data_IF_596089368890
#
_entry.id   IF_596089368890
#
_cell.length_a   1.000
_cell.length_b   1.000
_cell.length_c   1.000
_cell.angle_alpha   90.00
_cell.angle_beta   90.00
_cell.angle_gamma   90.00
#
_symmetry.space_group_name_H-M   'P 1'
#
loop_
_entity.id
_entity.type
_entity.pdbx_description
1 polymer ?
#
# COMPACT_ATOMS: atom_id res chain seq x y z
N UNK A 1 12.86 3.14 18.42
CA UNK A 1 11.94 3.76 18.95
C UNK A 1 10.81 3.02 19.03
N UNK A 2 9.76 3.00 19.60
CA UNK A 2 8.76 1.98 20.22
C UNK A 2 7.49 2.88 19.87
N UNK A 3 6.69 2.66 18.76
CA UNK A 3 5.79 3.07 18.74
C UNK A 3 4.40 2.85 19.57
N UNK A 4 3.71 4.02 20.54
CA UNK A 4 2.68 3.21 21.42
C UNK A 4 1.41 2.71 20.85
N UNK A 5 0.69 2.15 21.44
CA UNK A 5 -0.47 1.21 20.66
C UNK A 5 -1.37 2.29 20.52
N UNK A 6 -1.81 1.90 19.51
CA UNK A 6 -3.11 2.83 18.75
C UNK A 6 -2.69 4.43 18.56
N UNK A 7 -0.87 4.38 18.46
CA UNK A 7 -0.57 5.76 17.61
C UNK A 7 0.21 5.52 16.17
N UNK A 8 0.04 5.12 15.44
CA UNK A 8 0.55 4.40 14.27
C UNK A 8 0.57 5.25 12.95
N UNK A 9 -1.12 5.77 13.23
CA UNK A 9 -1.60 7.06 12.59
C UNK A 9 -0.93 8.29 12.80
N UNK A 10 0.20 8.71 13.93
CA UNK A 10 0.58 9.51 14.29
C UNK A 10 2.16 9.79 14.23
N UNK A 11 2.46 8.44 14.60
CA UNK A 11 3.95 8.02 14.66
C UNK A 11 4.45 7.47 13.73
N UNK A 12 4.16 6.99 12.53
CA UNK A 12 4.36 6.19 11.41
C UNK A 12 4.15 7.14 10.37
N UNK A 13 5.51 7.87 9.83
CA UNK A 13 5.62 8.17 8.62
C UNK A 13 5.05 8.03 7.22
N UNK A 14 4.56 6.31 6.95
CA UNK A 14 3.64 6.12 5.66
C UNK A 14 2.21 6.16 6.19
N UNK A 15 1.48 5.80 7.18
CA UNK A 15 0.69 6.42 7.59
C UNK A 15 0.27 7.74 7.66
N UNK A 16 0.84 8.48 7.97
CA UNK A 16 0.78 10.05 8.31
C UNK A 16 0.78 10.41 7.16
N UNK A 17 1.25 10.54 5.89
CA UNK A 17 1.61 11.07 4.85
C UNK A 17 1.67 10.31 3.50
N UNK A 18 1.50 9.19 3.08
CA UNK A 18 1.66 8.76 1.89
C UNK A 18 0.48 7.03 1.87
N UNK A 19 0.50 6.31 2.65
CA UNK A 19 -0.55 5.72 2.66
C UNK A 19 -1.89 5.51 1.94
N UNK A 20 -2.70 6.86 3.01
CA UNK A 20 -3.98 7.88 2.27
C UNK A 20 -3.82 8.02 0.54
N UNK A 21 -3.02 8.89 0.56
CA UNK A 21 -3.14 9.26 -1.20
C UNK A 21 -2.73 7.80 -1.86
N UNK A 22 -1.91 6.66 -1.40
CA UNK A 22 -1.50 5.72 -2.35
C UNK A 22 -2.47 4.60 -2.22
N UNK A 23 -3.39 4.83 -1.17
CA UNK A 23 -4.71 3.96 -1.05
C UNK A 23 -5.92 4.44 -1.89
N UNK A 24 -6.43 5.68 -1.85
CA UNK A 24 -7.08 6.54 -2.40
C UNK A 24 -6.67 6.49 -4.07
N UNK A 25 -5.44 6.53 -5.02
CA UNK A 25 -5.17 5.87 -6.07
C UNK A 25 -5.59 4.75 -6.55
N UNK A 26 -5.11 3.70 -5.28
CA UNK A 26 -5.57 2.28 -5.38
C UNK A 26 -6.96 1.63 -6.19
N UNK A 27 -8.33 2.46 -4.82
CA UNK A 27 -9.67 2.85 -5.05
C UNK A 27 -10.08 3.55 -6.78
N UNK A 28 -9.06 3.85 -6.78
CA UNK A 28 -9.44 5.02 -8.06
C UNK A 28 -9.43 3.77 -9.20
N UNK A 29 -8.41 3.09 -9.23
CA UNK A 29 -8.08 2.24 -10.47
C UNK A 29 -8.90 0.88 -10.27
N UNK A 30 -9.44 0.84 -8.66
CA UNK A 30 -10.26 -0.28 -9.04
C UNK A 30 -11.85 -0.04 -9.32
N UNK A 31 -11.97 1.24 -8.74
CA UNK A 31 -13.67 1.89 -9.32
C UNK A 31 -13.67 1.97 -11.19
N UNK A 32 -12.36 2.17 -11.71
CA UNK A 32 -12.31 2.65 -13.00
C UNK A 32 -12.47 1.16 -13.87
N UNK A 33 -11.93 -0.13 -12.95
CA UNK A 33 -11.68 -1.45 -13.43
C UNK A 33 -13.38 -1.71 -13.42
N UNK A 34 -14.05 -1.55 -12.08
CA UNK A 34 -15.28 -1.60 -12.44
C UNK A 34 -16.42 -1.14 -13.13
N UNK A 35 -16.63 -0.24 -13.29
CA UNK A 35 -16.54 0.33 -14.36
C UNK A 35 -16.64 0.56 -15.86
N UNK A 36 -15.31 -0.22 -16.65
CA UNK A 36 -15.08 -0.52 -17.37
C UNK A 36 -15.80 -2.10 -17.55
N UNK A 37 -16.00 -2.67 -16.97
CA UNK A 37 -16.76 -4.26 -16.88
C UNK A 37 -18.20 -3.76 -16.94
N UNK A 38 -18.81 -3.10 -15.97
CA UNK A 38 -20.15 -2.93 -16.50
C UNK A 38 -20.35 -2.10 -17.47
N UNK A 39 -19.89 -1.56 -18.27
CA UNK A 39 -20.25 -0.93 -19.84
C UNK A 39 -19.89 -1.94 -20.60
N UNK A 40 -18.86 -2.88 -20.44
CA UNK A 40 -19.00 -4.15 -21.40
C UNK A 40 -19.52 -5.42 -20.81
N UNK A 41 -20.54 -5.64 -20.30
CA UNK A 41 -21.40 -6.39 -19.96
C UNK A 41 -22.81 -6.73 -20.34
N UNK A 42 -23.09 -7.78 -21.14
CA UNK A 42 -24.04 -8.24 -22.06
C UNK A 42 -25.26 -7.80 -21.47
N UNK A 43 -26.64 -7.40 -21.95
CA UNK A 43 -28.12 -7.18 -21.61
C UNK A 43 -28.71 -8.41 -21.60
N UNK A 44 -29.64 -8.47 -20.53
CA UNK A 44 -30.13 -9.67 -20.37
C UNK A 44 -28.86 -11.19 -19.49
N UNK A 45 -27.76 -10.71 -19.13
CA UNK A 45 -26.49 -11.64 -18.35
C UNK A 45 -26.49 -10.99 -17.23
N UNK A 46 -26.50 -12.05 -16.20
CA UNK A 46 -26.15 -11.42 -14.94
C UNK A 46 -24.19 -11.34 -14.58
N UNK A 47 -24.59 -10.13 -14.36
CA UNK A 47 -22.98 -9.49 -14.00
C UNK A 47 -22.21 -10.43 -13.21
N UNK A 48 -20.84 -10.64 -13.92
CA UNK A 48 -20.24 -11.69 -12.99
C UNK A 48 -18.89 -10.72 -13.09
N UNK A 49 -18.29 -10.08 -11.77
CA UNK A 49 -17.05 -9.59 -11.61
C UNK A 49 -15.89 -10.26 -12.25
N UNK A 50 -14.59 -9.39 -12.57
CA UNK A 50 -13.75 -10.17 -12.80
C UNK A 50 -12.76 -9.71 -11.76
N UNK A 51 -11.98 -10.23 -11.31
CA UNK A 51 -11.31 -9.55 -10.30
C UNK A 51 -9.95 -9.20 -10.69
N UNK A 52 -9.05 -8.38 -10.33
CA UNK A 52 -7.47 -7.72 -11.31
C UNK A 52 -6.65 -9.30 -10.93
N UNK A 53 -6.13 -9.84 -11.91
CA UNK A 53 -4.77 -10.28 -11.36
C UNK A 53 -3.41 -9.45 -10.45
N UNK A 54 -2.48 -10.23 -10.09
CA UNK A 54 -1.54 -9.89 -9.21
C UNK A 54 -0.44 -8.81 -9.87
N UNK A 55 -0.50 -9.20 -11.19
CA UNK A 55 0.23 -8.55 -12.22
C UNK A 55 -0.42 -6.77 -12.59
N UNK A 56 -1.59 -6.99 -13.05
CA UNK A 56 -2.54 -5.63 -12.57
C UNK A 56 -2.26 -4.78 -11.40
N UNK A 57 -2.61 -5.49 -10.10
CA UNK A 57 -2.36 -4.66 -8.38
C UNK A 57 -0.92 -3.82 -8.63
N UNK A 58 -0.40 -4.81 -9.23
CA UNK A 58 1.85 -4.82 -8.67
C UNK A 58 1.60 -3.33 -9.80
N UNK A 59 0.94 -3.49 -11.15
CA UNK A 59 1.27 -2.36 -12.46
C UNK A 59 0.41 -0.91 -11.30
N UNK A 60 -0.51 -1.19 -11.26
CA UNK A 60 -1.40 -0.14 -10.04
C UNK A 60 -0.40 0.63 -8.85
N UNK A 61 -0.11 -0.41 -8.01
CA UNK A 61 1.23 -0.01 -7.07
C UNK A 61 2.22 1.15 -7.64
N UNK A 62 3.02 0.41 -8.76
CA UNK A 62 3.94 1.17 -9.44
C UNK A 62 3.69 2.09 -9.73
N UNK A 63 2.23 2.21 -10.53
CA UNK A 63 1.87 3.99 -11.23
C UNK A 63 1.47 4.84 -10.06
N UNK A 64 0.83 4.12 -8.97
CA UNK A 64 0.24 5.01 -7.62
C UNK A 64 1.62 5.50 -6.96
N UNK A 65 2.79 5.09 -6.65
CA UNK A 65 3.71 5.29 -6.12
C UNK A 65 4.69 6.28 -6.52
N UNK A 66 4.73 6.14 -8.32
CA UNK A 66 5.28 6.94 -8.96
C UNK A 66 5.09 8.18 -8.91
N UNK A 67 3.57 8.50 -8.90
CA UNK A 67 2.43 9.68 -8.92
C UNK A 67 2.77 10.33 -7.23
N UNK A 68 3.66 9.83 -6.94
CA UNK A 68 3.46 10.60 -4.92
C UNK A 68 4.59 11.41 -5.15
N UNK A 69 4.50 12.46 -4.78
CA UNK A 69 5.64 13.74 -4.88
C UNK A 69 6.63 13.11 -3.53
N UNK A 70 8.02 14.02 -3.60
CA UNK A 70 8.82 14.05 -2.69
C UNK A 70 8.31 14.58 -2.00
N UNK A 71 7.72 15.81 -1.75
CA UNK A 71 7.36 16.74 -0.83
C UNK A 71 6.37 15.46 0.24
N UNK A 72 5.38 14.63 -0.42
CA UNK A 72 4.42 14.16 0.29
C UNK A 72 5.48 13.17 1.15
N UNK A 73 6.69 12.27 1.00
CA UNK A 73 7.30 11.60 1.74
C UNK A 73 7.91 12.35 2.73
N UNK A 74 8.49 13.43 2.21
CA UNK A 74 9.25 14.27 3.33
C UNK A 74 8.34 14.97 4.37
N UNK A 75 7.17 15.47 4.28
CA UNK A 75 6.07 16.21 4.76
C UNK A 75 5.65 14.84 5.96
N UNK A 76 6.01 13.34 5.94
CA UNK A 76 5.84 12.08 6.90
C UNK A 76 6.83 12.06 7.63
N UNK A 77 7.92 12.39 7.37
CA UNK A 77 8.90 11.92 7.97
C UNK A 77 8.49 13.31 9.18
N UNK A 78 8.72 14.70 8.84
CA UNK A 78 8.32 15.96 8.97
C UNK A 78 7.24 15.46 10.29
N UNK A 79 5.87 14.78 9.74
CA UNK A 79 4.44 14.68 10.63
C UNK A 79 4.47 14.27 12.06
N UNK A 80 5.79 12.64 11.68
CA UNK A 80 5.91 11.77 12.63
C UNK A 80 7.20 12.28 13.87
N UNK A 81 7.73 13.57 13.88
CA UNK A 81 9.02 14.03 14.31
C UNK A 81 9.99 13.46 13.94
N UNK A 82 10.19 12.63 12.88
CA UNK A 82 11.38 12.39 12.49
C UNK A 82 12.73 13.36 11.08
N UNK A 83 12.33 14.77 11.15
CA UNK A 83 12.66 15.32 10.33
C UNK A 83 14.06 15.36 10.74
N UNK A 84 15.07 14.53 9.40
CA UNK A 84 16.34 14.31 9.28
C UNK A 84 16.80 15.52 8.66
N UNK A 85 18.15 16.51 8.87
CA UNK A 85 18.74 17.24 8.26
C UNK A 85 19.24 16.80 6.82
N UNK A 86 19.12 18.01 6.32
CA UNK A 86 19.39 17.53 4.41
C UNK A 86 21.06 17.29 4.28
N UNK A 87 21.09 15.87 4.43
CA UNK A 87 22.62 15.46 4.38
C UNK A 87 22.69 15.10 2.67
N UNK A 88 23.58 16.05 2.23
CA UNK A 88 23.95 15.55 0.62
C UNK A 88 24.39 13.87 0.43
N UNK A 89 23.65 12.82 0.97
CA UNK A 89 24.58 11.87 0.77
C UNK A 89 24.08 11.27 -0.54
N UNK A 90 24.77 10.99 -1.37
CA UNK A 90 24.58 10.03 -2.77
C UNK A 90 23.84 8.84 -2.64
N UNK A 91 22.95 8.47 -2.90
CA UNK A 91 22.20 7.04 -2.62
C UNK A 91 22.84 6.21 -2.71
N UNK A 92 23.58 5.91 -3.67
CA UNK A 92 24.85 4.51 -4.02
C UNK A 92 25.73 4.53 -3.20
N UNK A 93 25.85 5.87 -2.14
CA UNK A 93 27.07 5.86 -0.72
C UNK A 93 25.96 4.85 0.39
N UNK A 94 25.19 5.31 0.35
CA UNK A 94 23.86 4.99 1.30
C UNK A 94 23.72 3.28 1.38
N UNK A 95 23.02 3.11 -0.25
CA UNK A 95 23.16 1.77 -0.52
C UNK A 95 24.85 0.79 -0.45
N UNK A 96 25.55 1.43 -0.44
CA UNK A 96 27.49 0.53 -0.15
C UNK A 96 26.98 0.31 0.71
N UNK A 97 27.01 1.36 2.01
CA UNK A 97 26.95 1.54 3.34
C UNK A 97 26.09 0.38 3.57
N UNK A 98 24.89 0.34 3.86
CA UNK A 98 24.20 -0.58 3.97
C UNK A 98 24.05 -1.65 3.75
N UNK A 99 24.91 -2.03 2.45
CA UNK A 99 25.38 -3.55 2.26
C UNK A 99 26.54 -3.96 2.85
N UNK A 100 27.35 -2.94 2.93
CA UNK A 100 28.37 -3.66 4.17
C UNK A 100 28.29 -3.46 5.37
N UNK A 101 26.87 -3.17 6.14
CA UNK A 101 26.73 -3.73 7.58
C UNK A 101 25.37 -4.92 7.09
N UNK A 102 25.05 -5.68 6.09
CA UNK A 102 24.27 -6.72 5.80
C UNK A 102 22.93 -6.15 6.64
N UNK A 103 22.58 -5.38 6.46
CA UNK A 103 21.16 -4.51 6.40
C UNK A 103 20.15 -4.10 4.97
N UNK A 104 21.03 -4.75 4.41
CA UNK A 104 20.22 -4.34 2.71
C UNK A 104 19.66 -6.46 2.85
N UNK A 105 18.27 -6.60 2.34
CA UNK A 105 18.28 -8.14 2.66
C UNK A 105 18.38 -8.09 0.95
N UNK A 106 19.23 -9.53 0.60
CA UNK A 106 18.61 -9.82 -0.75
C UNK A 106 17.50 -10.31 -1.36
N UNK A 107 17.19 -11.11 -0.27
CA UNK A 107 15.29 -11.78 -1.10
C UNK A 107 15.00 -11.06 -1.16
N UNK A 108 15.11 -10.52 -2.31
CA UNK A 108 13.85 -9.93 -3.45
C UNK A 108 12.64 -11.42 -3.30
N UNK A 109 11.68 -11.69 -1.98
CA UNK A 109 10.68 -12.96 -1.79
C UNK A 109 9.77 -13.32 -2.94
N UNK A 110 10.01 -14.25 -3.40
CA UNK A 110 9.04 -14.49 -4.41
C UNK A 110 7.78 -14.59 -4.04
N UNK A 111 6.58 -13.74 -4.85
CA UNK A 111 5.41 -13.86 -4.42
C UNK A 111 4.83 -14.86 -4.46
N UNK A 112 4.47 -15.25 -3.37
CA UNK A 112 3.97 -16.67 -3.02
C UNK A 112 2.41 -16.57 -3.48
N UNK A 113 1.96 -17.67 -3.99
CA UNK A 113 0.49 -17.34 -4.64
C UNK A 113 -0.71 -17.94 -3.30
N UNK A 114 0.11 -17.68 -2.15
CA UNK A 114 -0.39 -17.52 -0.88
C UNK A 114 -1.90 -17.03 -0.63
N UNK A 115 -3.39 -17.39 -0.59
CA UNK A 115 -4.61 -16.80 -0.44
C UNK A 115 -4.66 -16.19 0.83
N UNK A 116 -4.50 -15.07 1.05
CA UNK A 116 -5.17 -14.01 1.83
C UNK A 116 -6.73 -14.66 2.12
N UNK A 117 -6.68 -15.77 3.09
CA UNK A 117 -7.92 -16.05 3.79
C UNK A 117 -8.83 -15.36 5.00
N UNK A 118 -9.22 -14.52 4.50
CA UNK A 118 -9.95 -13.23 5.53
C UNK A 118 -10.25 -13.96 6.59
N UNK A 119 -10.43 -14.30 7.58
CA UNK A 119 -11.08 -15.05 8.80
C UNK A 119 -12.65 -14.33 8.91
N UNK A 120 -13.75 -14.79 8.41
CA UNK A 120 -14.70 -13.91 8.53
C UNK A 120 -14.78 -14.61 10.47
N UNK A 121 -14.91 -12.87 11.27
CA UNK A 121 -15.20 -13.26 12.33
C UNK A 121 -16.87 -13.53 12.67
N UNK A 122 -17.56 -14.62 12.82
CA UNK A 122 -18.60 -14.92 13.04
C UNK A 122 -19.12 -14.74 14.06
N UNK A 123 -19.54 -12.99 13.98
CA UNK A 123 -20.24 -12.60 15.45
C UNK A 123 -21.90 -11.64 14.81
N UNK A 124 -22.78 -12.72 14.64
CA UNK A 124 -24.33 -12.85 14.25
C UNK A 124 -24.50 -14.27 15.26
N UNK A 125 -24.52 -14.33 16.35
CA UNK A 125 -25.67 -14.77 17.11
C UNK A 125 -26.08 -14.12 18.28
N UNK A 126 -27.40 -13.49 17.91
CA UNK A 126 -28.05 -13.72 19.07
C UNK A 126 -29.26 -12.91 18.63
N UNK A 127 -29.96 -13.43 18.22
CA UNK A 127 -31.77 -12.35 18.07
C UNK A 127 -32.64 -13.51 18.33
N UNK A 128 -33.59 -13.50 19.14
CA UNK A 128 -34.76 -14.54 19.79
C UNK A 128 -34.67 -15.00 20.65
N UNK A 129 -34.83 -15.41 21.73
CA UNK A 129 -36.22 -15.37 22.70
C UNK A 129 -36.44 -14.57 23.62
#
# INVERSE_FOLDING_TARGET
>A
MKVPPNSTAVCQPADVAWNKPLKQKLRGYWVDLLQEQLKLRKPGTPFKLVPPDRALIAGWIKRAWAELTEKTVKAGYKKAGLEVQEVEVAASEVIAKLASLSLIDGRIGAVADEHDTIESSSLCDELHN
#
